data_IF_089809589535
#
_entry.id   IF_089809589535
#
_cell.length_a   1.000
_cell.length_b   1.000
_cell.length_c   1.000
_cell.angle_alpha   90.00
_cell.angle_beta   90.00
_cell.angle_gamma   90.00
#
_symmetry.space_group_name_H-M   'P 1'
#
loop_
_entity.id
_entity.type
_entity.pdbx_description
1 polymer ?
#
# COMPACT_ATOMS: atom_id res chain seq x y z
N UNK A 1 31.94 -24.80 -12.37
CA UNK A 1 33.10 -24.16 -11.53
C UNK A 1 33.32 -22.91 -11.13
N UNK A 2 33.76 -22.43 -12.16
CA UNK A 2 33.91 -20.89 -12.01
C UNK A 2 32.97 -19.69 -11.41
N UNK A 3 31.77 -20.24 -11.91
CA UNK A 3 30.14 -19.71 -11.59
C UNK A 3 29.93 -19.74 -10.43
N UNK A 4 29.85 -20.89 -9.85
CA UNK A 4 29.68 -21.30 -8.15
C UNK A 4 31.00 -20.62 -7.22
N UNK A 5 31.90 -19.92 -7.67
CA UNK A 5 32.85 -19.48 -7.04
C UNK A 5 33.00 -18.19 -6.96
N UNK A 6 31.95 -17.25 -8.22
CA UNK A 6 31.70 -16.30 -8.78
C UNK A 6 30.58 -15.94 -7.89
N UNK A 7 29.58 -16.53 -7.63
CA UNK A 7 28.41 -16.88 -7.11
C UNK A 7 28.35 -16.98 -5.70
N UNK A 8 29.37 -17.72 -5.28
CA UNK A 8 29.95 -17.69 -3.65
C UNK A 8 30.75 -16.52 -2.59
N UNK A 9 31.46 -15.90 -3.60
CA UNK A 9 31.52 -14.72 -3.30
C UNK A 9 31.15 -14.02 -3.63
N UNK A 10 30.32 -13.08 -4.54
CA UNK A 10 29.41 -12.26 -4.48
C UNK A 10 28.11 -12.50 -3.44
N UNK A 11 27.43 -13.75 -2.94
CA UNK A 11 26.52 -13.85 -1.99
C UNK A 11 27.31 -14.04 -0.48
N UNK A 12 28.97 -13.68 -0.47
CA UNK A 12 29.70 -13.63 0.99
C UNK A 12 29.80 -11.95 0.75
N UNK A 13 29.72 -10.91 -0.21
CA UNK A 13 29.45 -9.65 -0.19
C UNK A 13 28.54 -9.53 0.18
N UNK A 14 27.70 -10.22 -0.79
CA UNK A 14 25.79 -9.75 -0.63
C UNK A 14 25.64 -9.59 0.94
N UNK A 15 25.81 -11.05 1.42
CA UNK A 15 25.92 -10.98 3.32
C UNK A 15 26.23 -9.95 3.97
N UNK A 16 27.59 -9.44 4.01
CA UNK A 16 28.01 -8.63 4.41
C UNK A 16 27.51 -6.93 4.10
N UNK A 17 27.11 -6.97 3.10
CA UNK A 17 26.29 -5.47 2.74
C UNK A 17 24.46 -5.52 3.22
N UNK A 18 23.91 -6.50 3.17
CA UNK A 18 23.00 -7.05 3.98
C UNK A 18 22.60 -6.94 5.40
N UNK A 19 23.82 -7.33 5.62
CA UNK A 19 24.13 -7.03 7.90
C UNK A 19 24.83 -5.86 7.99
N UNK A 20 25.13 -4.89 7.18
CA UNK A 20 25.45 -3.83 7.28
C UNK A 20 24.11 -2.87 6.60
N UNK A 21 23.32 -2.76 5.26
CA UNK A 21 22.26 -2.62 5.65
C UNK A 21 20.62 -2.80 6.67
N UNK A 22 20.95 -4.14 7.19
CA UNK A 22 20.31 -4.20 8.03
C UNK A 22 20.44 -3.36 9.58
N UNK A 23 21.70 -3.09 9.92
CA UNK A 23 21.76 -2.21 11.03
C UNK A 23 21.35 -0.52 10.21
N UNK A 24 21.75 -0.04 9.16
CA UNK A 24 21.24 1.00 8.64
C UNK A 24 20.18 1.72 6.94
N UNK A 25 18.95 0.57 7.28
CA UNK A 25 18.56 0.73 6.11
C UNK A 25 17.65 2.33 6.41
N UNK A 26 18.23 3.12 5.44
CA UNK A 26 17.21 4.53 5.89
C UNK A 26 16.08 4.43 5.12
N UNK A 27 15.83 4.06 4.29
CA UNK A 27 14.68 3.50 3.40
C UNK A 27 13.41 3.04 4.25
N UNK A 28 13.80 2.55 4.98
CA UNK A 28 12.92 1.76 5.95
C UNK A 28 12.57 2.42 7.06
N UNK A 29 11.53 2.73 7.56
CA UNK A 29 11.25 2.85 8.57
C UNK A 29 9.74 1.76 9.43
N UNK A 30 10.45 1.09 10.32
CA UNK A 30 10.46 -0.42 10.76
C UNK A 30 8.80 -0.45 11.27
N UNK A 31 8.41 -1.66 11.80
CA UNK A 31 7.23 -1.87 12.58
C UNK A 31 8.24 -2.62 13.92
N UNK A 32 7.51 -2.65 15.26
CA UNK A 32 7.91 -3.13 16.43
C UNK A 32 7.67 -4.67 16.28
N UNK A 33 6.57 -5.35 15.95
CA UNK A 33 6.33 -6.89 15.49
C UNK A 33 6.36 -7.39 14.31
N UNK A 34 7.36 -7.79 14.08
CA UNK A 34 7.70 -9.20 13.08
C UNK A 34 6.81 -10.59 12.84
N UNK A 35 6.67 -10.79 11.48
CA UNK A 35 6.14 -12.46 11.28
C UNK A 35 7.13 -13.12 12.24
N UNK A 36 8.49 -13.16 11.96
CA UNK A 36 9.59 -13.78 12.50
C UNK A 36 9.79 -13.94 13.95
N UNK A 37 9.21 -13.29 14.87
CA UNK A 37 9.22 -13.20 16.24
C UNK A 37 9.14 -13.80 16.69
N UNK A 38 9.76 -14.12 18.08
CA UNK A 38 8.82 -15.66 19.13
C UNK A 38 7.72 -15.23 18.91
N UNK A 39 7.07 -16.65 19.40
CA UNK A 39 5.89 -16.67 19.80
C UNK A 39 5.30 -15.67 21.22
N UNK A 40 4.16 -14.62 21.25
CA UNK A 40 4.40 -13.98 22.20
C UNK A 40 3.71 -15.28 23.26
N UNK A 41 4.56 -15.48 24.34
CA UNK A 41 4.21 -16.20 25.40
C UNK A 41 2.98 -15.66 26.40
N UNK A 42 1.69 -16.29 25.87
CA UNK A 42 0.21 -16.02 26.74
C UNK A 42 0.23 -16.55 27.63
N UNK A 43 0.36 -15.73 29.44
CA UNK A 43 -0.58 -17.30 30.00
C UNK A 43 -1.87 -16.79 29.99
N UNK A 44 -1.83 -18.00 29.34
CA UNK A 44 -3.65 -18.32 29.40
C UNK A 44 -4.16 -17.79 30.56
N UNK A 45 -4.90 -16.49 30.70
CA UNK A 45 -6.28 -16.88 31.12
C UNK A 45 -6.97 -17.07 30.93
N UNK A 46 -7.58 -18.27 31.36
CA UNK A 46 -8.93 -19.68 30.36
C UNK A 46 -10.10 -18.55 30.13
N UNK A 47 -10.49 -18.31 28.90
CA UNK A 47 -11.11 -17.83 27.90
C UNK A 47 -11.17 -16.61 26.82
N UNK A 48 -9.62 -15.60 27.08
CA UNK A 48 -9.22 -14.79 26.09
C UNK A 48 -8.19 -15.44 25.04
N UNK A 49 -8.79 -15.44 23.70
CA UNK A 49 -7.74 -15.78 22.65
C UNK A 49 -7.57 -14.48 22.22
N UNK A 50 -5.91 -13.82 22.67
CA UNK A 50 -5.19 -12.86 22.39
C UNK A 50 -5.10 -13.10 20.97
N UNK A 51 -5.30 -12.45 20.09
CA UNK A 51 -5.05 -12.65 18.60
C UNK A 51 -3.15 -12.21 18.60
N UNK A 52 -2.77 -13.12 17.27
CA UNK A 52 -1.44 -13.05 17.38
C UNK A 52 -1.03 -11.80 16.38
N UNK A 53 -0.59 -10.51 16.74
CA UNK A 53 -0.16 -9.44 15.73
C UNK A 53 1.08 -10.08 15.05
N UNK A 54 1.77 -10.73 15.05
CA UNK A 54 2.53 -11.06 14.34
C UNK A 54 2.01 -11.58 12.71
N UNK A 55 0.72 -12.02 12.47
CA UNK A 55 -0.12 -12.31 11.46
C UNK A 55 -0.84 -10.85 10.64
N UNK A 56 -0.67 -9.79 11.84
CA UNK A 56 -1.31 -8.38 10.87
C UNK A 56 0.16 -7.58 10.50
N UNK A 57 1.18 -8.28 10.76
CA UNK A 57 2.49 -7.33 10.38
C UNK A 57 2.46 -6.99 9.27
N UNK A 58 2.64 -5.82 8.51
CA UNK A 58 2.64 -5.31 6.94
C UNK A 58 3.80 -4.44 6.38
N UNK A 59 4.24 -4.39 5.22
CA UNK A 59 5.45 -3.28 5.06
C UNK A 59 4.79 -2.54 3.70
N UNK A 60 4.36 -1.60 3.34
CA UNK A 60 4.40 -0.51 2.74
C UNK A 60 5.18 -0.54 1.51
N UNK A 61 5.42 -0.83 0.71
CA UNK A 61 6.41 -0.09 -0.53
C UNK A 61 6.13 0.90 -1.36
N UNK A 62 6.65 1.87 -0.87
CA UNK A 62 5.92 3.52 -1.58
C UNK A 62 6.52 3.84 -2.74
N UNK A 63 5.79 4.27 -3.80
CA UNK A 63 6.57 4.91 -4.77
C UNK A 63 7.95 6.09 -4.49
N UNK A 64 7.62 7.36 -3.38
CA UNK A 64 8.68 7.88 -2.64
C UNK A 64 8.40 8.46 -1.41
N UNK A 65 9.08 9.41 -1.43
CA UNK A 65 9.26 9.94 0.03
C UNK A 65 7.72 10.75 0.49
N UNK A 66 6.68 11.19 -0.33
CA UNK A 66 5.53 11.93 -0.48
C UNK A 66 4.67 11.14 0.57
N UNK A 67 4.55 9.54 -0.38
CA UNK A 67 3.17 8.73 0.04
C UNK A 67 4.30 8.10 0.85
N UNK A 68 5.28 8.13 1.34
CA UNK A 68 6.02 7.58 2.57
C UNK A 68 5.65 8.07 4.20
N UNK A 69 5.72 9.40 3.39
CA UNK A 69 5.44 10.47 4.65
C UNK A 69 4.32 10.81 5.41
N UNK A 70 3.12 10.60 4.12
CA UNK A 70 1.63 10.05 4.10
C UNK A 70 1.47 8.94 5.49
N UNK A 71 1.92 7.19 4.93
CA UNK A 71 2.01 6.45 5.82
C UNK A 71 2.64 6.66 6.61
N UNK A 72 3.76 6.95 7.02
CA UNK A 72 4.36 7.17 8.30
C UNK A 72 3.84 7.35 9.39
N UNK A 73 2.81 8.77 9.01
CA UNK A 73 2.42 9.44 10.05
C UNK A 73 0.91 8.59 10.12
N UNK A 74 0.25 7.70 9.38
CA UNK A 74 -0.93 7.07 9.48
C UNK A 74 -1.02 5.66 10.24
N UNK A 75 0.28 5.30 10.04
CA UNK A 75 0.45 4.01 10.66
C UNK A 75 0.54 3.40 11.86
N UNK A 76 -0.30 2.13 11.98
CA UNK A 76 0.49 1.59 13.29
C UNK A 76 1.75 1.11 13.46
N UNK A 77 2.50 1.80 13.83
CA UNK A 77 3.92 1.21 14.11
C UNK A 77 4.12 -0.03 15.26
N UNK A 78 3.32 -0.51 15.20
CA UNK A 78 3.24 -1.78 16.08
C UNK A 78 3.43 -2.86 15.18
N UNK A 79 2.62 -2.61 13.78
CA UNK A 79 2.82 -4.02 12.98
C UNK A 79 2.72 -3.37 11.54
N UNK A 80 3.14 -2.08 11.24
CA UNK A 80 3.01 -1.45 9.93
C UNK A 80 4.23 -0.97 9.47
N UNK A 81 5.40 -1.79 8.77
CA UNK A 81 6.24 -1.13 8.25
C UNK A 81 6.25 -0.39 7.11
N UNK A 82 6.91 1.00 7.16
CA UNK A 82 7.00 1.77 5.27
C UNK A 82 8.21 1.37 4.99
N UNK A 83 8.41 1.45 3.48
CA UNK A 83 9.81 1.33 2.88
C UNK A 83 9.45 1.97 1.75
N UNK A 84 10.06 3.31 1.58
CA UNK A 84 10.79 3.92 -0.19
C UNK A 84 11.25 3.69 -0.78
N UNK A 85 10.31 3.46 -2.04
CA UNK A 85 11.63 3.38 -3.62
C UNK A 85 12.20 4.89 -3.86
N UNK A 86 12.59 5.07 -4.49
CA UNK A 86 13.48 6.48 -5.09
C UNK A 86 13.34 6.07 -6.93
N UNK A 87 12.42 6.48 -7.47
CA UNK A 87 12.34 6.73 -8.47
C UNK A 87 11.70 5.17 -9.03
N UNK A 88 11.76 5.13 -10.52
CA UNK A 88 11.12 3.88 -11.18
C UNK A 88 12.08 2.83 -10.31
N UNK A 89 11.42 1.37 -9.86
CA UNK A 89 12.76 0.32 -9.84
C UNK A 89 13.62 -0.23 -10.80
N UNK A 90 14.02 -0.95 -11.22
CA UNK A 90 15.05 -1.61 -12.07
C UNK A 90 14.10 -2.22 -12.90
N UNK A 91 14.15 -2.12 -13.94
CA UNK A 91 13.19 -3.83 -14.55
C UNK A 91 14.23 -4.61 -14.39
N UNK A 92 13.97 -5.80 -13.72
CA UNK A 92 14.88 -7.03 -13.31
C UNK A 92 14.31 -8.06 -14.66
N UNK A 93 13.46 -8.15 -15.43
CA UNK A 93 13.34 -9.23 -16.00
C UNK A 93 14.91 -9.60 -17.19
N UNK A 94 14.75 -10.33 -16.78
CA UNK A 94 16.05 -11.38 -17.48
C UNK A 94 17.32 -10.90 -17.30
N UNK A 95 17.24 -10.70 -16.23
CA UNK A 95 18.48 -10.07 -15.35
C UNK A 95 19.01 -11.05 -14.55
N UNK A 96 19.91 -11.02 -14.13
CA UNK A 96 20.55 -12.05 -13.75
C UNK A 96 20.64 -11.87 -11.85
N UNK A 97 20.91 -12.66 -10.87
CA UNK A 97 20.85 -12.36 -9.55
C UNK A 97 21.75 -11.13 -9.15
N UNK A 98 23.30 -11.64 -9.45
CA UNK A 98 24.06 -10.69 -9.57
C UNK A 98 23.88 -9.22 -9.74
N UNK A 99 22.90 -8.85 -11.02
CA UNK A 99 22.81 -7.46 -11.35
C UNK A 99 21.53 -6.85 -9.89
N UNK A 100 20.69 -7.62 -9.17
CA UNK A 100 19.94 -7.77 -8.72
C UNK A 100 20.02 -6.83 -7.04
N UNK A 101 21.70 -7.81 -6.86
CA UNK A 101 22.34 -7.67 -5.35
C UNK A 101 22.97 -6.77 -5.54
N UNK A 102 23.56 -5.99 -6.43
CA UNK A 102 24.06 -5.12 -6.90
C UNK A 102 23.54 -3.89 -6.73
N UNK A 103 22.11 -3.65 -7.26
CA UNK A 103 21.30 -2.30 -7.16
C UNK A 103 20.76 -2.56 -5.29
N UNK A 104 21.05 -1.08 -5.55
CA UNK A 104 20.84 -0.39 -3.90
C UNK A 104 19.31 -0.79 -3.42
N UNK A 105 18.23 -0.45 -4.30
CA UNK A 105 16.86 -0.43 -4.00
C UNK A 105 16.44 -2.18 -3.52
N UNK A 106 16.74 -2.74 -4.22
CA UNK A 106 16.40 -4.34 -4.39
C UNK A 106 17.43 -5.03 -3.03
N UNK A 107 18.90 -4.90 -3.35
CA UNK A 107 19.18 -5.32 -2.04
C UNK A 107 18.91 -4.26 -0.14
N UNK A 108 18.44 -3.15 -0.31
CA UNK A 108 17.95 -2.72 0.69
C UNK A 108 16.61 -3.31 1.31
N UNK A 109 15.81 -3.77 -0.06
CA UNK A 109 14.41 -4.53 0.24
C UNK A 109 14.38 -5.63 0.93
N UNK A 110 15.63 -6.48 0.00
CA UNK A 110 15.53 -7.70 0.52
C UNK A 110 15.87 -7.93 1.84
N UNK A 111 17.26 -7.25 2.04
CA UNK A 111 17.34 -6.86 4.04
C UNK A 111 16.03 -6.48 4.54
N UNK A 112 15.35 -5.93 4.45
CA UNK A 112 13.79 -5.28 4.78
C UNK A 112 13.10 -6.11 4.73
N UNK A 113 12.67 -7.39 4.42
CA UNK A 113 11.87 -8.40 4.37
C UNK A 113 12.52 -9.52 4.68
N UNK A 114 14.10 -10.17 4.91
CA UNK A 114 15.10 -10.95 5.39
C UNK A 114 14.81 -12.17 4.18
N UNK A 115 14.05 -11.95 2.84
CA UNK A 115 13.64 -13.14 1.85
C UNK A 115 15.35 -13.44 1.05
N UNK A 116 16.71 -13.06 1.43
CA UNK A 116 17.92 -13.67 0.79
C UNK A 116 17.96 -15.43 0.28
N UNK A 117 17.49 -16.02 1.60
CA UNK A 117 18.02 -17.30 2.07
C UNK A 117 16.83 -17.98 2.00
N UNK A 118 15.62 -17.74 1.44
CA UNK A 118 14.33 -18.06 1.71
C UNK A 118 13.30 -17.30 2.51
N UNK A 119 12.16 -17.93 2.19
CA UNK A 119 11.04 -17.32 3.37
C UNK A 119 10.53 -17.70 4.96
N UNK A 120 11.79 -18.49 5.54
CA UNK A 120 11.48 -18.96 6.97
C UNK A 120 12.12 -17.67 7.87
N UNK A 121 12.68 -16.99 7.49
CA UNK A 121 12.87 -15.70 8.38
C UNK A 121 12.06 -14.24 7.98
N UNK A 122 10.92 -14.60 6.91
CA UNK A 122 10.48 -13.41 6.38
C UNK A 122 9.37 -12.72 7.40
N UNK A 123 9.60 -11.09 7.55
CA UNK A 123 9.69 -10.25 8.80
C UNK A 123 8.28 -9.59 8.96
N UNK A 124 7.96 -10.25 7.46
CA UNK A 124 6.16 -9.17 7.80
C UNK A 124 5.46 -10.44 7.09
N UNK A 125 4.14 -10.29 7.14
CA UNK A 125 3.20 -11.22 6.67
C UNK A 125 2.64 -10.75 5.38
N UNK A 126 2.20 -9.61 5.37
CA UNK A 126 1.87 -8.97 3.99
C UNK A 126 2.65 -7.97 3.59
N UNK A 127 3.11 -7.66 2.43
CA UNK A 127 4.24 -6.97 1.36
C UNK A 127 3.29 -6.16 0.52
N UNK A 128 3.09 -4.89 0.84
CA UNK A 128 1.92 -3.99 -0.08
C UNK A 128 2.66 -3.49 -0.41
N UNK A 129 2.05 -3.13 -2.33
CA UNK A 129 2.89 -1.96 -3.01
C UNK A 129 1.91 -0.89 -2.81
N UNK A 130 2.10 0.06 -2.26
CA UNK A 130 1.39 1.41 -2.30
C UNK A 130 1.87 2.67 -3.19
N UNK A 131 1.47 2.50 -4.34
CA UNK A 131 1.73 3.52 -5.42
C UNK A 131 0.46 3.66 -5.73
N UNK A 132 0.64 5.04 -6.85
CA UNK A 132 -0.50 6.28 -6.79
C UNK A 132 -1.31 5.83 -7.96
N UNK A 133 -2.33 6.01 -8.15
CA UNK A 133 -3.36 5.59 -8.80
C UNK A 133 -3.21 6.26 -10.55
N UNK A 134 -1.90 6.02 -10.56
CA UNK A 134 -1.58 6.86 -12.21
C UNK A 134 -0.76 5.85 -13.32
N UNK A 135 -0.43 6.51 -14.91
CA UNK A 135 0.61 5.61 -15.22
C UNK A 135 1.74 5.24 -14.80
N UNK A 136 2.58 6.56 -13.61
CA UNK A 136 3.55 6.00 -12.98
C UNK A 136 3.97 5.08 -12.03
N UNK A 137 2.77 5.03 -11.24
CA UNK A 137 2.25 3.86 -9.77
C UNK A 137 2.60 2.59 -10.82
N UNK A 138 1.76 2.68 -11.97
CA UNK A 138 1.43 0.99 -12.34
C UNK A 138 2.19 0.99 -13.29
N UNK A 139 3.38 1.36 -13.28
CA UNK A 139 4.47 1.21 -14.21
C UNK A 139 5.62 0.54 -12.45
N UNK A 140 5.52 0.65 -11.67
CA UNK A 140 5.98 0.67 -10.17
C UNK A 140 5.68 -0.65 -9.75
N UNK A 141 4.14 -0.61 -9.46
CA UNK A 141 3.67 -2.25 -9.49
C UNK A 141 4.32 -3.24 -10.23
N UNK A 142 4.09 -2.59 -11.79
CA UNK A 142 4.88 -4.11 -12.43
C UNK A 142 6.06 -4.52 -12.63
N UNK A 143 6.55 -3.80 -12.14
CA UNK A 143 8.26 -3.58 -12.09
C UNK A 143 8.95 -4.29 -10.53
N UNK A 144 7.80 -3.75 -9.53
CA UNK A 144 7.83 -4.56 -8.74
C UNK A 144 7.67 -6.74 -8.54
N UNK A 145 5.92 -6.51 -9.35
CA UNK A 145 5.48 -7.89 -9.42
C UNK A 145 6.44 -8.51 -10.09
N UNK A 146 7.48 -7.50 -11.31
CA UNK A 146 8.33 -8.34 -11.78
C UNK A 146 9.78 -9.26 -11.19
N UNK A 147 10.15 -8.44 -9.88
CA UNK A 147 11.04 -8.45 -8.79
C UNK A 147 10.85 -9.97 -8.01
N UNK A 148 9.33 -9.94 -7.92
CA UNK A 148 9.32 -10.60 -6.72
C UNK A 148 8.83 -12.06 -7.41
N UNK A 149 7.83 -11.94 -9.22
CA UNK A 149 7.83 -13.04 -10.13
C UNK A 149 9.27 -14.22 -10.29
N UNK A 150 10.56 -12.85 -10.28
CA UNK A 150 11.53 -13.53 -10.92
C UNK A 150 12.11 -14.19 -9.73
N UNK A 151 12.72 -13.63 -8.86
CA UNK A 151 13.55 -13.77 -8.06
C UNK A 151 13.13 -14.84 -6.70
N UNK A 152 11.63 -13.73 -6.16
CA UNK A 152 11.08 -14.56 -4.92
C UNK A 152 9.63 -15.05 -5.17
N UNK A 153 9.06 -16.01 -6.40
CA UNK A 153 7.99 -16.21 -6.79
C UNK A 153 7.27 -17.08 -5.35
N UNK A 154 8.23 -17.81 -4.60
CA UNK A 154 7.24 -18.33 -3.44
C UNK A 154 6.86 -17.14 -2.40
N UNK A 155 7.02 -16.11 -2.39
CA UNK A 155 6.41 -14.83 -1.83
C UNK A 155 4.81 -14.39 -2.41
N UNK A 156 4.76 -14.88 -3.32
CA UNK A 156 3.52 -14.28 -4.01
C UNK A 156 3.04 -16.34 -3.68
N UNK A 157 3.27 -17.12 -4.17
CA UNK A 157 2.72 -18.56 -3.76
C UNK A 157 1.86 -18.63 -2.72
N UNK A 158 2.93 -18.07 -1.65
CA UNK A 158 2.17 -18.20 -0.40
C UNK A 158 1.31 -17.33 0.23
N UNK A 159 0.87 -16.44 -0.51
CA UNK A 159 -0.03 -15.25 -0.39
C UNK A 159 0.55 -14.00 0.18
N UNK A 160 1.22 -13.65 0.31
CA UNK A 160 2.35 -12.69 1.06
C UNK A 160 2.46 -11.14 0.50
N UNK A 161 1.67 -10.74 -0.97
CA UNK A 161 2.38 -9.90 -1.59
C UNK A 161 0.62 -8.96 -2.37
N UNK A 162 0.11 -7.86 -2.01
CA UNK A 162 -0.21 -7.00 -2.44
C UNK A 162 -0.33 -6.38 -2.91
N UNK A 163 -1.18 -5.49 -3.69
CA UNK A 163 -1.25 -4.03 -3.98
C UNK A 163 -2.82 -3.01 -3.20
N UNK A 164 -2.20 -2.20 -3.02
CA UNK A 164 -2.89 -1.13 -1.68
C UNK A 164 -4.10 -0.55 -3.51
N UNK A 165 -5.56 -0.87 -2.97
CA UNK A 165 -6.63 -0.11 -3.76
C UNK A 165 -6.52 1.09 -3.30
N UNK A 166 -6.20 2.33 -3.85
CA UNK A 166 -6.23 4.02 -3.24
C UNK A 166 -7.72 4.50 -3.96
N UNK A 167 -8.55 5.37 -3.18
CA UNK A 167 -9.56 5.97 -3.53
C UNK A 167 -9.23 7.18 -4.81
N UNK A 168 -9.92 6.64 -5.95
CA UNK A 168 -10.24 8.04 -6.53
C UNK A 168 -10.23 9.33 -7.03
N UNK A 169 -11.23 9.08 -5.76
CA UNK A 169 -12.23 10.30 -5.68
C UNK A 169 -12.58 10.56 -3.75
N UNK A 170 -13.45 11.70 -3.73
CA UNK A 170 -14.24 11.77 -2.31
C UNK A 170 -15.00 12.80 -2.82
N UNK A 171 -16.06 12.00 -2.24
CA UNK A 171 -17.28 12.69 -2.15
C UNK A 171 -17.85 13.23 -1.02
N UNK A 172 -18.48 14.53 -0.62
CA UNK A 172 -19.35 14.96 0.50
C UNK A 172 -19.80 16.16 0.42
N UNK A 173 -20.89 16.03 1.71
CA UNK A 173 -21.82 16.73 1.53
C UNK A 173 -22.36 17.04 3.14
N UNK A 174 -22.96 18.13 3.45
CA UNK A 174 -23.31 18.34 4.89
C UNK A 174 -24.37 17.46 5.42
N UNK A 175 -23.77 17.21 6.35
CA UNK A 175 -25.20 15.90 7.54
C UNK A 175 -26.16 16.88 7.68
N UNK A 176 -27.50 15.90 6.80
CA UNK A 176 -29.02 16.70 7.20
C UNK A 176 -29.15 16.92 8.66
N UNK A 177 -29.34 18.12 9.26
CA UNK A 177 -29.84 17.95 10.75
C UNK A 177 -31.03 16.98 10.78
N UNK A 178 -31.42 16.33 11.68
CA UNK A 178 -32.05 15.86 11.76
C UNK A 178 -32.41 16.41 12.99
N UNK A 179 -33.91 17.52 12.30
CA UNK A 179 -34.46 17.87 13.20
C UNK A 179 -35.38 17.07 14.22
N UNK A 180 -34.68 16.87 15.26
CA UNK A 180 -35.21 16.11 16.76
C UNK A 180 -36.63 17.14 16.84
N UNK A 181 -37.73 16.20 16.68
CA UNK A 181 -39.00 16.77 17.20
C UNK A 181 -38.87 17.35 18.56
N UNK A 182 -39.61 18.87 18.75
CA UNK A 182 -39.03 19.83 19.96
C UNK A 182 -39.82 18.90 21.06
N UNK A 183 -40.05 17.95 21.64
CA UNK A 183 -40.29 17.67 23.16
C UNK A 183 -40.25 18.24 24.04
N UNK A 184 -40.17 19.40 24.73
CA UNK A 184 -40.30 19.53 26.27
C UNK A 184 -39.74 19.15 27.93
N UNK A 185 -38.83 20.05 28.22
CA UNK A 185 -38.53 19.38 29.56
C UNK A 185 -37.19 20.88 29.53
N UNK A 186 -37.09 22.18 29.62
CA UNK A 186 -36.08 22.69 30.49
C UNK A 186 -35.39 22.83 31.62
N UNK A 187 -34.45 21.42 32.04
CA UNK A 187 -33.86 22.13 32.99
C UNK A 187 -32.39 23.16 33.11
N UNK A 188 -32.00 23.88 33.24
CA UNK A 188 -30.33 25.26 33.02
C UNK A 188 -29.44 23.76 33.94
N UNK A 189 -28.49 23.65 32.87
CA UNK A 189 -27.12 23.47 33.08
C UNK A 189 -26.65 24.36 34.11
N UNK A 190 -25.76 24.10 34.52
CA UNK A 190 -24.86 24.41 35.34
C UNK A 190 -23.57 24.90 34.75
N UNK A 191 -22.96 25.61 35.12
CA UNK A 191 -21.71 26.19 34.30
C UNK A 191 -20.23 25.13 33.99
N UNK A 192 -20.53 24.20 35.06
CA UNK A 192 -19.58 23.19 34.99
C UNK A 192 -20.01 22.13 33.98
N UNK A 193 -21.16 21.78 33.71
CA UNK A 193 -22.08 21.44 32.49
C UNK A 193 -21.53 21.78 31.41
N UNK A 194 -21.58 22.98 31.29
CA UNK A 194 -21.85 23.59 29.84
C UNK A 194 -19.84 23.49 29.12
N UNK A 195 -18.89 23.22 30.46
CA UNK A 195 -17.72 23.35 29.94
C UNK A 195 -17.24 21.84 29.28
N UNK A 196 -18.25 21.17 29.87
CA UNK A 196 -18.16 19.24 29.20
C UNK A 196 -18.68 19.03 28.10
N UNK A 197 -19.88 19.96 27.56
CA UNK A 197 -20.64 19.47 26.87
C UNK A 197 -20.09 20.35 25.66
N UNK A 198 -18.91 21.49 25.91
CA UNK A 198 -18.55 22.29 24.72
C UNK A 198 -17.54 21.13 24.44
N UNK A 199 -16.58 20.32 25.09
CA UNK A 199 -15.04 19.25 24.73
C UNK A 199 -15.89 18.35 24.02
N UNK A 200 -17.32 17.82 24.81
CA UNK A 200 -17.63 16.71 23.84
C UNK A 200 -18.37 17.03 22.31
N UNK A 201 -18.49 18.24 22.27
CA UNK A 201 -19.56 18.80 21.27
C UNK A 201 -18.27 19.01 20.09
N UNK A 202 -16.81 18.99 20.17
CA UNK A 202 -15.51 19.30 20.08
C UNK A 202 -14.91 17.82 18.98
N UNK A 203 -15.39 17.02 19.77
CA UNK A 203 -14.83 15.83 18.91
C UNK A 203 -16.17 15.30 17.87
N UNK A 204 -17.12 15.88 17.70
CA UNK A 204 -17.71 15.45 16.58
C UNK A 204 -17.83 16.26 15.09
N UNK A 205 -16.95 17.05 14.97
CA UNK A 205 -16.50 17.31 13.55
C UNK A 205 -15.86 16.42 12.49
N UNK A 206 -17.32 16.48 12.25
CA UNK A 206 -17.65 15.91 10.97
C UNK A 206 -18.68 16.71 10.67
N UNK A 207 -18.94 17.96 9.73
CA UNK A 207 -20.16 18.61 9.62
C UNK A 207 -20.50 17.88 8.23
N UNK A 208 -19.95 17.15 7.75
CA UNK A 208 -19.98 16.77 6.71
C UNK A 208 -20.52 14.97 6.68
N UNK A 209 -20.97 14.15 5.69
CA UNK A 209 -21.21 12.99 5.37
C UNK A 209 -19.81 12.72 4.10
N UNK A 210 -19.21 11.80 4.39
CA UNK A 210 -17.67 11.44 3.28
C UNK A 210 -17.87 10.41 2.52
N UNK A 211 -17.86 9.92 1.33
CA UNK A 211 -17.65 8.61 0.80
C UNK A 211 -16.64 8.60 -0.23
N UNK A 212 -15.99 7.56 0.22
CA UNK A 212 -14.84 7.48 -0.55
C UNK A 212 -14.56 6.49 -1.98
N UNK A 213 -14.49 6.75 -3.01
CA UNK A 213 -15.02 6.06 -4.09
C UNK A 213 -13.56 5.64 -4.81
N UNK A 214 -13.35 4.28 -5.29
CA UNK A 214 -12.24 3.79 -5.99
C UNK A 214 -12.31 3.72 -7.34
N UNK A 215 -13.81 3.28 -7.73
CA UNK A 215 -14.04 3.83 -9.67
C UNK A 215 -15.24 4.88 -9.24
N UNK A 216 -15.42 4.75 -11.06
CA UNK A 216 -16.84 5.54 -11.48
C UNK A 216 -17.69 5.48 -10.80
N UNK A 217 -18.16 4.17 -11.18
CA UNK A 217 -19.13 3.12 -10.96
C UNK A 217 -19.79 4.29 -9.46
N UNK A 218 -18.50 3.92 -8.38
CA UNK A 218 -18.59 3.88 -6.72
C UNK A 218 -19.00 5.60 -6.73
N UNK A 219 -17.99 6.52 -7.48
CA UNK A 219 -18.39 7.82 -8.08
C UNK A 219 -19.53 8.37 -7.99
N UNK A 220 -20.75 8.32 -9.11
CA UNK A 220 -21.94 8.47 -9.61
C UNK A 220 -22.98 8.21 -8.42
N UNK A 221 -22.68 6.52 -8.08
CA UNK A 221 -23.76 6.20 -6.78
C UNK A 221 -23.32 7.11 -5.42
N UNK A 222 -21.99 7.28 -5.23
CA UNK A 222 -21.86 8.28 -4.12
C UNK A 222 -23.07 9.55 -4.54
N UNK A 223 -22.54 10.06 -5.37
CA UNK A 223 -23.46 11.76 -5.99
C UNK A 223 -24.82 11.47 -5.56
N UNK A 224 -25.47 10.29 -6.22
CA UNK A 224 -26.52 10.08 -6.17
C UNK A 224 -27.02 9.98 -4.66
N UNK A 225 -26.43 9.42 -3.93
CA UNK A 225 -26.74 9.43 -2.31
C UNK A 225 -26.30 10.53 -1.40
N UNK A 226 -25.35 11.44 -1.97
CA UNK A 226 -25.23 12.72 -1.04
C UNK A 226 -25.50 13.78 -1.89
N UNK A 227 -26.91 13.63 -2.73
CA UNK A 227 -27.67 14.99 -3.93
C UNK A 227 -28.56 15.97 -2.29
N UNK A 228 -28.12 16.59 -2.91
CA UNK A 228 -28.55 17.56 -4.23
C UNK A 228 -26.99 18.07 -5.04
N UNK A 229 -26.34 18.66 -3.83
CA UNK A 229 -24.72 19.25 -4.24
C UNK A 229 -23.74 18.78 -3.25
N UNK A 230 -23.75 17.58 -3.76
CA UNK A 230 -22.07 17.52 -3.38
C UNK A 230 -20.76 17.86 -3.35
N UNK A 231 -19.79 17.84 -3.01
CA UNK A 231 -18.38 18.37 -2.86
C UNK A 231 -17.80 16.81 -3.44
N UNK A 232 -17.02 17.19 -4.87
CA UNK A 232 -16.35 15.99 -5.24
C UNK A 232 -14.75 16.42 -5.29
N UNK A 233 -14.07 15.81 -5.18
CA UNK A 233 -12.72 15.60 -5.16
C UNK A 233 -11.93 14.64 -6.25
N UNK A 234 -11.01 14.77 -6.86
CA UNK A 234 -10.20 13.69 -7.37
C UNK A 234 -8.96 13.64 -6.97
N UNK A 235 -8.54 12.60 -5.96
CA UNK A 235 -7.22 12.70 -6.24
C UNK A 235 -6.16 12.19 -7.14
N UNK A 236 -5.19 13.16 -7.20
CA UNK A 236 -4.15 12.75 -8.02
C UNK A 236 -2.97 11.66 -8.14
N UNK A 237 -2.79 11.79 -6.10
CA UNK A 237 -1.67 10.97 -5.72
C UNK A 237 -2.08 10.75 -4.52
N UNK A 238 -1.38 9.73 -3.49
CA UNK A 238 -1.40 9.58 -2.13
C UNK A 238 -0.80 10.64 -0.81
N UNK A 239 0.00 11.93 -1.52
CA UNK A 239 0.58 12.75 -0.79
C UNK A 239 -0.98 13.81 -0.82
N UNK A 240 -1.41 13.34 -1.69
CA UNK A 240 -2.91 14.62 -1.10
C UNK A 240 -3.84 14.61 -0.26
N UNK A 241 -4.33 12.66 -0.07
CA UNK A 241 -4.58 12.39 1.10
C UNK A 241 -4.11 12.88 2.41
N UNK A 242 -4.64 13.64 3.43
CA UNK A 242 -4.45 14.19 5.01
C UNK A 242 -3.71 12.88 5.84
N UNK A 243 -3.10 12.63 6.41
CA UNK A 243 -2.78 11.48 7.26
C UNK A 243 -3.88 11.10 8.23
N UNK A 244 -4.98 11.48 8.66
CA UNK A 244 -6.01 11.57 9.57
C UNK A 244 -6.76 11.13 9.02
N UNK A 245 -7.35 11.17 7.05
CA UNK A 245 -7.97 10.73 6.84
C UNK A 245 -7.10 9.36 5.75
N UNK A 246 -6.23 9.11 5.66
CA UNK A 246 -5.20 8.10 5.04
C UNK A 246 -4.82 6.69 5.93
N UNK A 247 -5.25 7.27 7.61
CA UNK A 247 -5.21 6.15 8.42
C UNK A 247 -6.39 5.46 8.37
N UNK A 248 -7.77 5.49 7.69
CA UNK A 248 -9.12 5.05 7.46
C UNK A 248 -8.46 3.60 6.61
N UNK A 249 -7.54 4.21 5.66
CA UNK A 249 -6.88 3.22 4.06
C UNK A 249 -6.21 1.97 4.68
N UNK A 250 -5.35 2.58 5.56
CA UNK A 250 -4.75 1.21 6.43
C UNK A 250 -5.14 0.55 7.41
N UNK A 251 -6.23 0.93 7.53
CA UNK A 251 -7.17 0.22 8.72
C UNK A 251 -7.19 -1.31 8.45
N UNK A 252 -8.44 -1.98 9.38
CA UNK A 252 -8.42 -3.55 9.49
C UNK A 252 -9.10 -3.78 7.80
N UNK A 253 -10.04 -2.58 7.37
CA UNK A 253 -10.65 -3.00 6.47
C UNK A 253 -10.04 -2.32 5.38
N UNK A 254 -8.67 -2.08 5.40
CA UNK A 254 -8.18 -2.00 4.33
C UNK A 254 -8.53 -2.60 2.72
N UNK A 255 -8.57 -2.25 1.68
CA UNK A 255 -9.05 -2.65 0.42
C UNK A 255 -7.30 -2.97 -0.13
N UNK A 256 -7.19 -4.32 -0.03
CA UNK A 256 -5.90 -4.87 -0.39
C UNK A 256 -6.36 -6.05 -1.50
N UNK A 257 -5.49 -6.25 -2.87
CA UNK A 257 -5.70 -6.86 -4.65
C UNK A 257 -4.63 -7.69 -3.95
N UNK A 258 -4.78 -9.22 -4.13
CA UNK A 258 -3.82 -9.91 -3.54
C UNK A 258 -3.29 -10.12 -5.27
N UNK A 259 -1.81 -10.38 -5.05
CA UNK A 259 -1.24 -11.21 -6.54
C UNK A 259 -1.03 -12.65 -5.87
N UNK A 260 -1.75 -12.99 -7.15
CA UNK A 260 -1.88 -14.93 -7.06
C UNK A 260 -1.09 -14.89 -8.61
N UNK A 261 -0.70 -16.46 -8.60
CA UNK A 261 0.29 -16.93 -9.27
C UNK A 261 -0.69 -18.49 -9.61
N UNK A 262 -1.51 -18.61 -10.76
CA UNK A 262 -1.82 -20.39 -10.97
C UNK A 262 -0.91 -20.79 -11.79
N UNK A 263 -0.68 -22.34 -11.36
CA UNK A 263 -0.08 -22.76 -12.52
C UNK A 263 -0.40 -23.39 -13.51
N UNK A 264 -1.60 -22.64 -14.50
CA UNK A 264 -2.05 -22.14 -15.97
C UNK A 264 -1.19 -21.15 -16.55
N UNK A 265 -0.91 -20.24 -15.66
CA UNK A 265 -0.36 -19.08 -15.97
C UNK A 265 1.08 -19.16 -16.71
N UNK A 266 1.39 -18.63 -17.90
CA UNK A 266 2.28 -18.65 -18.62
C UNK A 266 2.95 -17.29 -18.39
N UNK A 267 3.50 -17.42 -17.33
CA UNK A 267 4.12 -16.02 -16.50
C UNK A 267 5.31 -15.64 -17.24
N UNK A 268 6.57 -16.74 -18.15
CA UNK A 268 7.47 -16.84 -18.69
C UNK A 268 7.14 -15.61 -20.04
N UNK A 269 6.14 -16.02 -20.95
CA UNK A 269 5.60 -15.32 -22.14
C UNK A 269 5.40 -14.19 -21.70
N UNK A 270 4.00 -14.04 -20.66
CA UNK A 270 3.46 -12.64 -19.93
C UNK A 270 4.43 -11.69 -19.94
N UNK A 271 5.75 -12.13 -19.01
CA UNK A 271 6.79 -11.08 -18.86
C UNK A 271 7.76 -10.73 -19.76
N UNK A 272 7.72 -11.96 -20.50
CA UNK A 272 8.89 -11.26 -21.87
C UNK A 272 7.77 -10.59 -22.94
N UNK A 273 6.69 -10.75 -22.84
CA UNK A 273 5.63 -9.83 -23.67
C UNK A 273 5.60 -8.54 -23.20
N UNK A 274 5.85 -8.22 -22.26
CA UNK A 274 5.78 -7.02 -21.15
C UNK A 274 6.64 -6.23 -20.77
N UNK A 275 7.65 -7.18 -19.87
CA UNK A 275 8.93 -6.67 -19.76
C UNK A 275 10.10 -7.18 -20.44
N UNK A 276 10.34 -7.89 -21.82
CA UNK A 276 11.10 -7.81 -22.70
C UNK A 276 11.64 -7.01 -23.29
N UNK A 277 12.30 -6.96 -24.29
CA UNK A 277 12.98 -5.94 -25.38
C UNK A 277 11.67 -5.59 -26.00
N UNK A 278 11.76 -4.25 -26.86
CA UNK A 278 10.53 -3.93 -27.61
C UNK A 278 10.36 -4.72 -28.51
N UNK A 279 8.93 -5.59 -29.03
CA UNK A 279 9.02 -5.69 -29.94
C UNK A 279 7.94 -5.43 -31.21
N UNK A 280 8.35 -5.46 -32.26
CA UNK A 280 7.06 -5.00 -33.62
C UNK A 280 5.47 -5.19 -33.02
N UNK A 281 5.84 -6.72 -32.51
CA UNK A 281 4.30 -7.27 -32.10
C UNK A 281 3.47 -6.48 -30.96
N UNK A 282 4.27 -6.13 -30.19
CA UNK A 282 4.28 -5.33 -28.59
C UNK A 282 3.67 -3.92 -29.27
N UNK A 283 4.36 -3.10 -29.89
CA UNK A 283 4.60 -1.69 -30.86
C UNK A 283 3.34 -1.82 -31.02
N UNK A 284 2.89 -2.77 -31.60
CA UNK A 284 1.15 -2.56 -33.00
C UNK A 284 0.07 -3.31 -32.18
N UNK A 285 0.28 -4.10 -30.61
CA UNK A 285 -0.69 -4.10 -29.83
C UNK A 285 -0.86 -2.58 -29.17
N UNK A 286 0.04 -1.97 -28.78
CA UNK A 286 -0.28 -0.45 -28.16
C UNK A 286 -0.21 0.30 -28.53
N UNK A 287 -0.32 0.36 -30.06
CA UNK A 287 -0.78 1.51 -31.23
C UNK A 287 -2.73 0.95 -31.23
N UNK A 288 -2.94 -0.62 -31.53
CA UNK A 288 -4.34 -0.77 -31.54
C UNK A 288 -4.70 -0.34 -30.31
N UNK A 289 -4.46 -0.91 -29.28
CA UNK A 289 -4.77 -0.48 -27.88
C UNK A 289 -4.67 0.49 -27.14
N UNK A 290 -4.09 1.40 -27.87
CA UNK A 290 -3.93 2.98 -27.16
C UNK A 290 -5.19 3.66 -26.92
N UNK A 291 -5.68 3.64 -25.63
CA UNK A 291 -7.02 4.61 -25.52
C UNK A 291 -6.68 6.00 -25.38
N UNK A 292 -6.62 7.09 -26.17
CA UNK A 292 -6.58 8.50 -25.76
C UNK A 292 -8.08 8.96 -25.12
N UNK A 293 -7.54 9.25 -24.16
CA UNK A 293 -8.56 10.42 -23.27
C UNK A 293 -8.31 11.40 -23.84
N UNK A 294 -9.13 12.12 -24.82
CA UNK A 294 -9.12 13.25 -24.80
C UNK A 294 -9.41 14.60 -23.59
N UNK A 295 -8.72 15.28 -23.42
CA UNK A 295 -9.47 16.06 -21.76
C UNK A 295 -10.31 17.07 -22.65
N UNK A 296 -11.33 16.82 -22.43
CA UNK A 296 -12.73 17.43 -22.78
C UNK A 296 -12.39 19.02 -22.19
N UNK A 297 -12.10 19.54 -23.10
CA UNK A 297 -11.64 21.23 -22.78
C UNK A 297 -13.27 21.72 -22.70
N UNK A 298 -13.41 22.52 -20.74
CA UNK A 298 -14.27 23.39 -20.88
C UNK A 298 -15.40 24.31 -21.49
N UNK A 299 -15.31 24.22 -23.06
CA UNK A 299 -15.24 24.97 -23.79
C UNK A 299 -16.98 24.29 -24.76
N UNK A 300 -17.34 22.94 -24.25
CA UNK A 300 -18.23 22.20 -24.88
C UNK A 300 -19.33 21.85 -23.85
N UNK A 301 -19.73 22.76 -22.80
CA UNK A 301 -20.87 22.36 -22.27
C UNK A 301 -21.64 24.01 -22.03
#
# INVERSE_FOLDING_TARGET
>A
EKERKAIAGVTKLARERAKKANLHNRKLRDCRIHLNDPAPKTKKKEGEETPDKRFDSSIFITEGDSASGSITKSRDVNTQAVFSLRGKPLNSFGLTKKVVYENEEFNLLQAALNIEDGLDGLRYDKVIVATDADVDGMHIRLLMITFFLQFFPDLIKKGHVYILQTPLFRVRNKKKKVRAAKNVGAEQPNAAGEAILKKTRNSDRSEFETIYCYSEEERLAAIEKLSPDPEITRFKGLGEISPDEFKNFIGPDMRLEPVSLHKSDNVGSLLEYYMGKNTMERQGFIIDNLVVEEDLTEEDE
#
